data_IF_043913095319
#
_entry.id   IF_043913095319
#
_cell.length_a   1.000
_cell.length_b   1.000
_cell.length_c   1.000
_cell.angle_alpha   90.00
_cell.angle_beta   90.00
_cell.angle_gamma   90.00
#
_symmetry.space_group_name_H-M   'P 1'
#
loop_
_entity.id
_entity.type
_entity.pdbx_description
1 polymer ?
#
# COMPACT_ATOMS: atom_id res chain seq x y z
N UNK A 1 -8.64 51.16 10.01
CA UNK A 1 -7.89 50.14 10.37
C UNK A 1 -7.05 49.86 10.42
N UNK A 2 -5.76 49.53 11.59
CA UNK A 2 -4.66 49.89 11.68
C UNK A 2 -3.92 48.91 10.48
N UNK A 3 -2.77 49.27 10.09
CA UNK A 3 -2.04 48.32 9.07
C UNK A 3 -1.73 46.85 9.75
N UNK A 4 -1.63 47.37 11.28
CA UNK A 4 -1.43 45.51 11.97
C UNK A 4 -2.15 44.46 11.58
N UNK A 5 -3.93 45.03 12.22
CA UNK A 5 -4.76 44.14 12.11
C UNK A 5 -4.63 43.61 10.91
N UNK A 6 -4.63 44.29 9.72
CA UNK A 6 -4.86 42.90 8.59
C UNK A 6 -3.56 42.00 8.26
N UNK A 7 -2.92 42.17 8.61
CA UNK A 7 -1.71 41.19 8.78
C UNK A 7 -1.95 40.30 9.65
N UNK A 8 -2.71 40.57 10.83
CA UNK A 8 -3.19 39.51 11.58
C UNK A 8 -4.04 38.50 11.40
N UNK A 9 -5.11 38.92 10.52
CA UNK A 9 -6.03 38.18 10.17
C UNK A 9 -5.91 37.72 8.90
N UNK A 10 -5.00 37.97 8.16
CA UNK A 10 -4.13 37.42 6.81
C UNK A 10 -3.33 36.34 7.42
N UNK A 11 -2.66 36.29 8.44
CA UNK A 11 -1.57 35.41 9.19
C UNK A 11 -2.91 34.27 10.15
N UNK A 12 -3.60 34.45 10.18
CA UNK A 12 -4.88 33.61 10.89
C UNK A 12 -5.28 32.56 9.64
N UNK A 13 -5.36 33.39 8.70
CA UNK A 13 -6.06 33.13 7.44
C UNK A 13 -5.42 31.49 7.10
N UNK A 14 -4.16 32.33 6.50
CA UNK A 14 -3.13 31.71 6.29
C UNK A 14 -2.69 29.80 7.34
N UNK A 15 -2.78 30.09 7.84
CA UNK A 15 -2.58 29.16 9.30
C UNK A 15 -3.64 28.10 9.30
N UNK A 16 -5.03 28.52 8.95
CA UNK A 16 -6.18 28.10 8.85
C UNK A 16 -6.45 27.25 7.57
N UNK A 17 -5.97 28.03 6.03
CA UNK A 17 -5.92 27.19 4.70
C UNK A 17 -4.82 26.07 5.00
N UNK A 18 -3.28 26.13 5.89
CA UNK A 18 -2.67 25.48 5.96
C UNK A 18 -3.44 24.00 6.51
N UNK A 19 -3.65 24.47 8.16
CA UNK A 19 -4.48 22.95 8.58
C UNK A 19 -5.48 22.28 7.72
N UNK A 20 -6.35 23.13 7.03
CA UNK A 20 -7.23 22.75 6.52
C UNK A 20 -6.96 21.58 4.83
N UNK A 21 -5.62 22.12 4.28
CA UNK A 21 -4.98 21.60 3.59
C UNK A 21 -3.84 20.17 4.05
N UNK A 22 -3.87 20.09 5.26
CA UNK A 22 -2.62 19.44 5.97
C UNK A 22 -3.30 18.10 6.09
N UNK A 23 -5.07 17.59 6.04
CA UNK A 23 -5.41 16.84 5.88
C UNK A 23 -5.79 15.99 4.79
N UNK A 24 -6.00 16.48 4.10
CA UNK A 24 -6.11 16.35 1.95
C UNK A 24 -4.54 15.66 1.95
N UNK A 25 -3.24 16.41 2.18
CA UNK A 25 -2.11 15.96 2.09
C UNK A 25 -1.83 14.35 2.60
N UNK A 26 -2.09 14.22 4.16
CA UNK A 26 -2.44 13.19 4.74
C UNK A 26 -3.02 11.96 4.31
N UNK A 27 -3.74 12.56 3.45
CA UNK A 27 -4.75 10.94 3.39
C UNK A 27 -4.01 10.48 1.59
N UNK A 28 -3.66 11.44 1.12
CA UNK A 28 -3.03 11.36 -0.11
C UNK A 28 -2.16 10.58 0.29
N UNK A 29 -0.60 10.55 1.17
CA UNK A 29 0.29 10.02 1.77
C UNK A 29 -0.21 8.44 2.24
N UNK A 30 -1.00 8.16 2.62
CA UNK A 30 -1.75 7.23 2.98
C UNK A 30 -2.31 6.27 2.65
N UNK A 31 -2.98 7.31 1.00
CA UNK A 31 -3.44 5.62 0.13
C UNK A 31 -2.42 5.96 -0.76
N UNK A 32 -1.28 6.35 -0.77
CA UNK A 32 0.42 6.11 -1.30
C UNK A 32 1.07 4.69 -0.60
N UNK A 33 0.91 4.92 0.78
CA UNK A 33 1.97 4.01 1.28
C UNK A 33 1.10 2.59 1.75
N UNK A 34 -1.03 3.03 1.72
CA UNK A 34 -1.58 1.70 1.80
C UNK A 34 -1.06 0.91 0.16
N UNK A 35 -1.09 1.75 -1.07
CA UNK A 35 -1.12 1.04 -2.35
C UNK A 35 0.51 0.15 -2.29
N UNK A 36 1.37 0.92 -2.08
CA UNK A 36 3.01 0.77 -2.60
C UNK A 36 3.60 0.40 -1.31
N UNK A 37 2.82 0.18 -0.03
CA UNK A 37 3.82 -0.39 0.82
C UNK A 37 2.92 -1.84 1.52
N UNK A 38 1.23 -1.36 1.73
CA UNK A 38 0.90 -2.22 2.68
C UNK A 38 -0.18 -3.39 1.28
N UNK A 39 -0.41 -2.80 0.86
CA UNK A 39 -0.81 -3.81 -0.41
C UNK A 39 0.54 -5.02 -0.89
N UNK A 40 1.70 -4.77 -1.44
CA UNK A 40 2.43 -5.68 -1.66
C UNK A 40 3.39 -6.38 -0.43
N UNK A 41 3.26 -5.60 0.32
CA UNK A 41 3.76 -6.60 1.63
C UNK A 41 3.22 -7.66 2.04
N UNK A 42 1.64 -7.14 2.04
CA UNK A 42 0.59 -8.06 2.79
C UNK A 42 0.36 -9.87 2.01
N UNK A 43 0.51 -8.92 0.09
CA UNK A 43 -0.15 -10.10 -0.90
C UNK A 43 1.37 -10.72 -1.20
N UNK A 44 2.57 -10.48 -1.21
CA UNK A 44 3.79 -10.92 -0.76
C UNK A 44 3.76 -12.20 0.37
N UNK A 45 3.57 -11.37 1.46
CA UNK A 45 3.89 -12.48 2.75
C UNK A 45 2.33 -13.93 2.43
N UNK A 46 1.12 -13.05 2.09
CA UNK A 46 0.10 -14.40 1.69
C UNK A 46 0.50 -15.26 0.49
N UNK A 47 1.39 -14.59 -0.66
CA UNK A 47 1.14 -15.21 -1.91
C UNK A 47 2.16 -16.35 -1.51
N UNK A 48 3.57 -15.97 -1.18
CA UNK A 48 4.81 -16.75 -0.49
C UNK A 48 4.46 -17.70 0.18
N UNK A 49 3.47 -17.47 1.24
CA UNK A 49 2.47 -18.24 2.40
C UNK A 49 1.38 -19.71 1.23
N UNK A 50 1.37 -19.08 0.73
CA UNK A 50 0.34 -20.07 -0.46
C UNK A 50 1.36 -20.60 -1.49
N UNK A 51 2.34 -20.18 -1.98
CA UNK A 51 3.25 -20.84 -2.71
C UNK A 51 3.86 -21.69 -2.12
N UNK A 52 4.36 -21.86 -0.40
CA UNK A 52 5.20 -23.03 0.10
C UNK A 52 4.27 -23.90 0.46
N UNK A 53 2.85 -23.41 0.89
CA UNK A 53 1.93 -24.76 1.02
C UNK A 53 1.92 -25.61 -0.68
N UNK A 54 1.76 -25.12 -1.18
CA UNK A 54 1.58 -25.17 -2.93
C UNK A 54 2.89 -26.38 -3.21
N UNK A 55 4.36 -25.72 -3.07
CA UNK A 55 5.13 -26.81 -2.93
C UNK A 55 5.42 -28.09 -2.05
N UNK A 56 4.95 -27.84 -0.63
CA UNK A 56 5.32 -28.68 0.28
C UNK A 56 4.16 -29.96 0.23
N UNK A 57 3.12 -29.55 -0.29
CA UNK A 57 1.79 -30.71 0.07
C UNK A 57 1.34 -30.77 -1.23
N UNK A 58 1.44 -30.43 -2.70
CA UNK A 58 1.20 -30.76 -3.94
C UNK A 58 2.48 -30.86 -5.27
N UNK A 59 3.44 -30.44 -5.19
CA UNK A 59 4.81 -30.79 -5.09
C UNK A 59 5.22 -31.92 -5.30
N UNK A 60 4.88 -32.91 -5.38
CA UNK A 60 6.00 -34.40 -5.10
C UNK A 60 7.73 -33.64 -5.14
N UNK A 61 8.98 -33.81 -4.15
CA UNK A 61 10.09 -33.79 -4.05
C UNK A 61 10.92 -34.70 -5.55
N UNK A 62 11.25 -34.08 -6.29
CA UNK A 62 12.00 -34.32 -7.31
C UNK A 62 11.42 -34.55 -8.91
N UNK A 63 10.50 -33.13 -8.59
CA UNK A 63 10.15 -32.37 -10.38
C UNK A 63 10.56 -31.10 -10.73
N UNK A 64 11.16 -31.05 -12.22
CA UNK A 64 11.42 -30.24 -13.12
C UNK A 64 11.06 -28.98 -12.59
N UNK A 65 10.15 -28.56 -11.92
CA UNK A 65 9.23 -27.37 -12.02
C UNK A 65 9.83 -26.81 -10.01
N UNK A 66 10.27 -27.76 -9.25
CA UNK A 66 10.57 -27.83 -7.78
C UNK A 66 10.82 -26.36 -7.85
N UNK A 67 11.86 -25.59 -8.87
CA UNK A 67 12.59 -24.75 -8.51
C UNK A 67 11.73 -23.68 -9.65
N UNK A 68 11.03 -23.46 -10.27
CA UNK A 68 10.26 -22.53 -10.81
C UNK A 68 9.64 -21.92 -9.95
N UNK A 69 10.62 -20.39 -10.20
CA UNK A 69 10.25 -19.08 -9.58
C UNK A 69 8.87 -18.71 -10.41
N UNK A 70 8.64 -19.43 -11.33
CA UNK A 70 7.09 -18.68 -11.68
C UNK A 70 5.93 -19.08 -11.05
N UNK A 71 6.26 -19.87 -10.56
CA UNK A 71 4.55 -20.69 -9.58
C UNK A 71 4.81 -19.60 -8.50
N UNK A 72 5.67 -19.75 -7.61
CA UNK A 72 5.67 -18.50 -6.92
C UNK A 72 5.20 -16.97 -7.14
N UNK A 73 5.82 -16.44 -8.58
CA UNK A 73 5.45 -15.21 -8.95
C UNK A 73 4.01 -14.90 -9.42
N UNK A 74 3.84 -16.14 -9.85
CA UNK A 74 1.92 -15.92 -10.22
C UNK A 74 1.25 -16.14 -8.76
N UNK A 75 1.56 -16.76 -7.75
CA UNK A 75 0.66 -16.63 -6.68
C UNK A 75 0.73 -15.46 -5.63
N UNK A 76 2.41 -14.99 -5.75
CA UNK A 76 2.03 -13.38 -5.54
C UNK A 76 1.60 -12.34 -6.27
N UNK A 77 1.42 -12.09 -7.82
CA UNK A 77 0.73 -11.38 -8.16
C UNK A 77 -0.84 -11.36 -7.72
N UNK A 78 -0.94 -13.01 -7.95
CA UNK A 78 -2.35 -12.95 -7.54
C UNK A 78 -3.14 -12.61 -6.83
N UNK A 79 -2.17 -13.02 -5.52
CA UNK A 79 -2.53 -12.34 -4.03
C UNK A 79 -2.24 -10.91 -4.21
N UNK A 80 -1.45 -10.12 -4.41
CA UNK A 80 -1.63 -8.18 -4.81
C UNK A 80 -2.65 -7.80 -5.22
N UNK A 81 -3.36 -8.60 -6.38
CA UNK A 81 -4.47 -8.29 -6.69
C UNK A 81 -5.62 -8.60 -5.84
N UNK A 82 -5.76 -9.67 -5.44
CA UNK A 82 -6.75 -9.87 -4.20
C UNK A 82 -7.03 -8.82 -3.26
N UNK A 83 -5.73 -8.66 -2.90
CA UNK A 83 -5.38 -7.67 -1.66
C UNK A 83 -5.97 -6.68 -2.19
N UNK A 84 -5.26 -5.71 -3.28
CA UNK A 84 -6.47 -4.91 -4.19
C UNK A 84 -7.62 -4.71 -3.94
N UNK A 85 -8.52 -5.82 -4.83
CA UNK A 85 -9.43 -5.68 -5.20
C UNK A 85 -10.76 -5.69 -3.44
N UNK A 86 -10.23 -6.46 -2.89
CA UNK A 86 -10.46 -6.69 -1.18
C UNK A 86 -10.46 -5.58 -0.68
N UNK A 87 -9.75 -4.90 -0.60
CA UNK A 87 -9.39 -3.14 -0.11
C UNK A 87 -10.59 -2.46 -0.69
N UNK A 88 -10.52 -2.41 -1.25
CA UNK A 88 -11.69 -1.72 -2.32
C UNK A 88 -13.48 -1.49 -1.80
#
# INVERSE_FOLDING_TARGET
MKKSTLWTVGAILLVCLLLGLLPMLLDLVQGLVWLFVIVPVVGTVLGLFIAAIIHRYILTPGSRHEGSSAVTLYTVVACWLIVLLASW
#
